data_IF_302741770080
#
_entry.id   IF_302741770080
#
_cell.length_a   1.000
_cell.length_b   1.000
_cell.length_c   1.000
_cell.angle_alpha   90.00
_cell.angle_beta   90.00
_cell.angle_gamma   90.00
#
_symmetry.space_group_name_H-M   'P 1'
#
loop_
_entity.id
_entity.type
_entity.pdbx_description
1 polymer ?
#
# COMPACT_ATOMS: atom_id res chain seq x y z
N UNK A 1 -18.02 23.48 47.24
CA UNK A 1 -16.86 23.28 47.14
C UNK A 1 -16.31 23.54 45.87
N UNK A 2 -15.06 23.74 45.80
CA UNK A 2 -14.93 24.69 44.32
C UNK A 2 -14.60 23.14 43.43
N UNK A 3 -15.27 23.81 42.34
CA UNK A 3 -15.11 22.72 41.48
C UNK A 3 -13.91 22.52 40.95
N UNK A 4 -13.59 21.56 41.00
CA UNK A 4 -12.01 20.86 40.36
C UNK A 4 -11.96 21.36 38.31
N UNK A 5 -10.81 21.89 37.86
CA UNK A 5 -10.92 22.52 36.92
C UNK A 5 -9.91 21.15 36.09
N UNK A 6 -11.02 20.25 35.51
CA UNK A 6 -10.73 19.41 34.79
C UNK A 6 -11.20 19.30 33.14
N UNK A 7 -9.68 19.68 32.47
CA UNK A 7 -9.48 19.52 30.93
C UNK A 7 -9.59 18.12 30.72
N UNK A 8 -10.63 17.73 29.80
CA UNK A 8 -10.85 16.58 29.59
C UNK A 8 -11.11 15.69 28.06
N UNK A 9 -10.42 15.50 27.10
CA UNK A 9 -10.25 15.62 25.36
C UNK A 9 -10.65 13.76 25.26
N UNK A 10 -11.06 13.48 24.58
CA UNK A 10 -11.30 11.93 24.27
C UNK A 10 -11.70 12.03 22.80
N UNK A 11 -11.20 10.49 22.25
CA UNK A 11 -11.08 9.81 20.74
C UNK A 11 -11.60 7.93 21.31
N UNK A 12 -11.92 7.90 19.90
CA UNK A 12 -12.10 6.11 19.92
C UNK A 12 -10.94 5.40 20.09
N UNK A 13 -10.80 5.53 21.47
CA UNK A 13 -9.27 4.53 21.85
C UNK A 13 -9.72 3.27 21.76
N UNK A 14 -10.51 2.69 21.95
CA UNK A 14 -10.85 1.42 21.84
C UNK A 14 -11.39 0.95 20.83
N UNK A 15 -11.25 1.88 19.57
CA UNK A 15 -12.16 1.37 18.53
C UNK A 15 -13.37 0.85 18.22
N UNK A 16 -14.59 0.71 19.16
CA UNK A 16 -15.51 0.94 18.92
C UNK A 16 -16.25 1.50 17.65
N UNK A 17 -15.87 2.54 17.11
CA UNK A 17 -16.60 3.35 16.56
C UNK A 17 -17.11 4.43 17.11
N UNK A 18 -17.29 4.87 17.77
CA UNK A 18 -17.99 5.85 18.93
C UNK A 18 -16.97 6.95 19.48
N UNK A 19 -16.86 7.85 20.64
CA UNK A 19 -16.38 8.24 21.21
C UNK A 19 -17.33 8.66 22.42
N UNK A 20 -16.90 7.71 23.41
CA UNK A 20 -17.36 7.77 25.07
C UNK A 20 -16.87 8.86 25.83
N UNK A 21 -17.86 9.62 26.36
CA UNK A 21 -17.68 10.85 27.31
C UNK A 21 -18.39 10.51 28.22
N UNK A 22 -18.67 9.48 28.83
CA UNK A 22 -19.59 8.93 30.34
C UNK A 22 -18.72 8.13 31.01
N UNK A 23 -18.38 7.15 30.39
CA UNK A 23 -17.57 6.02 30.95
C UNK A 23 -15.71 6.00 31.19
N UNK A 24 -15.51 5.14 30.89
CA UNK A 24 -13.97 4.95 31.42
C UNK A 24 -13.43 4.22 29.68
N UNK A 25 -13.87 4.12 28.67
CA UNK A 25 -13.46 3.30 27.59
C UNK A 25 -12.44 3.83 26.74
N UNK A 26 -12.45 5.47 26.60
CA UNK A 26 -11.87 5.95 26.24
C UNK A 26 -11.33 7.43 27.10
N UNK A 27 -10.85 7.05 28.14
CA UNK A 27 -10.47 7.33 29.35
C UNK A 27 -8.98 6.92 29.87
N UNK A 28 -8.89 5.67 29.93
CA UNK A 28 -7.89 5.16 30.34
C UNK A 28 -6.96 4.42 29.21
N UNK A 29 -5.63 5.04 29.54
CA UNK A 29 -4.40 4.61 28.49
C UNK A 29 -4.16 5.42 27.18
N UNK A 30 -5.34 6.61 27.20
CA UNK A 30 -5.44 7.38 25.89
C UNK A 30 -4.39 8.17 25.51
N UNK A 31 -3.57 8.19 26.19
CA UNK A 31 -1.76 8.76 25.86
C UNK A 31 -1.08 7.97 25.48
N UNK A 32 -1.25 6.53 24.89
CA UNK A 32 -0.79 6.20 24.98
C UNK A 32 -0.99 5.01 23.72
N UNK A 33 -0.41 4.75 22.39
CA UNK A 33 -1.22 4.37 21.16
C UNK A 33 0.01 2.90 20.68
N UNK A 34 -1.12 1.26 20.43
CA UNK A 34 -0.83 0.09 20.37
C UNK A 34 -0.77 -0.41 19.04
N UNK A 35 -0.52 -1.12 18.86
CA UNK A 35 -1.14 -2.02 17.37
C UNK A 35 -2.60 -2.65 18.26
N UNK A 36 -3.16 -2.82 19.35
CA UNK A 36 -4.66 -3.07 20.06
C UNK A 36 -5.24 -1.97 20.70
N UNK A 37 -4.91 -0.85 20.73
CA UNK A 37 -5.48 0.07 21.10
C UNK A 37 -4.44 1.59 20.82
N UNK A 38 -5.88 2.64 21.21
CA UNK A 38 -5.65 4.28 20.64
C UNK A 38 -5.87 4.28 19.59
N UNK A 39 -6.36 5.68 19.23
CA UNK A 39 -7.69 5.94 17.88
C UNK A 39 -6.64 6.22 17.17
N UNK A 40 -7.48 6.01 15.63
CA UNK A 40 -6.69 5.91 14.33
C UNK A 40 -7.64 7.32 13.88
N UNK A 41 -7.20 7.50 12.82
CA UNK A 41 -7.28 8.74 11.63
C UNK A 41 -6.93 8.68 10.70
N UNK A 42 -7.67 8.96 9.25
CA UNK A 42 -7.45 8.33 7.92
C UNK A 42 -6.67 10.05 7.62
N UNK A 43 -5.65 9.89 6.27
CA UNK A 43 -4.91 10.49 5.83
C UNK A 43 -5.17 11.20 4.95
N UNK A 44 -6.12 12.67 4.84
CA UNK A 44 -7.49 12.98 4.04
C UNK A 44 -6.48 13.10 2.67
N UNK A 45 -6.24 12.39 1.78
CA UNK A 45 -5.35 12.58 0.83
C UNK A 45 -6.00 12.33 -0.58
N UNK A 46 -7.39 12.09 -0.33
CA UNK A 46 -8.50 11.94 -1.86
C UNK A 46 -8.43 13.47 -2.59
N UNK A 47 -9.11 13.27 -3.58
CA UNK A 47 -9.19 14.76 -4.66
C UNK A 47 -10.74 15.36 -4.40
N UNK A 48 -11.56 15.64 -3.64
CA UNK A 48 -12.44 16.01 -4.10
C UNK A 48 -13.18 16.93 -4.99
N UNK A 49 -13.87 16.12 -5.83
CA UNK A 49 -14.39 16.80 -6.93
C UNK A 49 -13.55 16.90 -7.78
N UNK A 50 -12.30 16.52 -7.87
CA UNK A 50 -11.39 15.88 -9.09
C UNK A 50 -10.82 17.65 -9.07
N UNK A 51 -10.53 18.14 -7.98
CA UNK A 51 -10.06 19.53 -8.20
C UNK A 51 -8.00 19.74 -8.49
N UNK A 52 -7.28 18.87 -8.03
CA UNK A 52 -5.97 19.03 -8.36
C UNK A 52 -6.10 18.33 -9.67
N UNK A 53 -6.28 17.40 -9.74
CA UNK A 53 -6.65 16.59 -11.14
C UNK A 53 -6.69 17.63 -12.48
N UNK A 54 -8.15 18.48 -12.37
CA UNK A 54 -8.51 19.22 -13.43
C UNK A 54 -7.45 20.47 -13.36
N UNK A 55 -6.66 21.28 -12.68
CA UNK A 55 -5.92 21.85 -12.34
C UNK A 55 -4.46 21.45 -12.97
N UNK A 56 -4.07 19.77 -12.98
CA UNK A 56 -2.66 19.31 -13.10
C UNK A 56 -3.13 19.25 -14.72
N UNK A 57 -4.31 18.96 -15.07
CA UNK A 57 -4.51 18.57 -16.65
C UNK A 57 -4.43 20.50 -17.43
N UNK A 58 -4.51 21.76 -17.01
CA UNK A 58 -5.17 23.05 -17.32
C UNK A 58 -3.35 23.25 -17.93
N UNK A 59 -2.45 23.13 -17.34
CA UNK A 59 -1.20 23.41 -17.37
C UNK A 59 0.44 22.63 -17.65
N UNK A 60 0.91 23.40 -17.95
CA UNK A 60 2.53 21.99 -18.15
C UNK A 60 2.64 21.37 -17.15
N UNK A 61 2.95 19.96 -17.25
CA UNK A 61 3.94 19.36 -16.68
C UNK A 61 4.16 19.61 -15.48
N UNK A 62 3.58 19.19 -14.01
CA UNK A 62 4.44 19.29 -12.71
C UNK A 62 5.25 18.41 -12.56
N UNK A 63 6.17 18.71 -11.82
CA UNK A 63 7.34 17.91 -10.85
C UNK A 63 6.62 16.78 -10.16
N UNK A 64 6.61 15.76 -10.52
CA UNK A 64 6.37 14.64 -9.11
C UNK A 64 6.16 14.76 -7.65
N UNK A 65 7.13 15.90 -6.78
CA UNK A 65 6.74 16.38 -6.20
C UNK A 65 5.47 17.04 -5.71
N UNK A 66 4.88 18.13 -6.78
CA UNK A 66 4.28 19.01 -6.40
C UNK A 66 2.79 17.75 -7.01
N UNK A 67 2.61 16.65 -7.80
CA UNK A 67 1.60 16.00 -8.15
C UNK A 67 1.45 15.58 -6.89
N UNK A 68 2.14 14.25 -5.62
CA UNK A 68 1.51 14.23 -4.31
C UNK A 68 1.38 14.93 -3.77
N UNK A 69 1.85 16.41 -3.61
CA UNK A 69 1.24 17.33 -2.28
C UNK A 69 0.29 17.81 -2.71
N UNK A 70 -0.67 17.71 -4.03
CA UNK A 70 -1.92 18.44 -4.14
C UNK A 70 -2.90 17.09 -4.28
N UNK A 71 -3.56 17.48 -3.08
CA UNK A 71 -5.29 16.71 -2.57
C UNK A 71 -5.68 17.59 -1.34
N UNK A 72 -7.40 16.76 -0.90
CA UNK A 72 -7.91 17.61 -0.09
C UNK A 72 -7.24 17.92 1.64
N UNK A 73 -5.96 17.59 1.86
CA UNK A 73 -5.23 18.06 2.58
C UNK A 73 -4.05 18.84 2.67
N UNK A 74 -4.00 19.72 1.13
CA UNK A 74 -3.11 20.50 0.95
C UNK A 74 -3.56 22.03 1.37
N UNK A 75 -4.69 21.84 2.18
CA UNK A 75 -4.46 23.42 2.50
C UNK A 75 -5.48 23.21 3.81
N UNK A 76 -6.37 23.98 4.43
CA UNK A 76 -7.18 24.52 5.87
C UNK A 76 -8.83 24.62 5.30
N UNK A 77 -9.09 24.04 3.87
CA UNK A 77 -10.51 23.70 3.94
C UNK A 77 -11.16 22.45 3.85
N UNK A 78 -11.86 22.33 4.62
CA UNK A 78 -12.23 20.27 5.01
C UNK A 78 -13.30 20.47 3.20
N UNK A 79 -12.86 19.44 2.88
CA UNK A 79 -13.32 18.71 1.53
C UNK A 79 -14.07 17.59 1.49
N UNK A 80 -13.95 16.81 2.29
CA UNK A 80 -14.06 15.25 2.71
C UNK A 80 -14.22 15.46 4.54
N UNK A 81 -15.46 15.83 4.94
CA UNK A 81 -15.68 15.54 6.44
C UNK A 81 -16.11 13.69 6.83
N UNK A 82 -16.07 13.45 5.88
CA UNK A 82 -16.44 11.79 6.11
C UNK A 82 -15.29 11.17 6.54
N UNK A 83 -14.14 11.73 6.21
CA UNK A 83 -12.55 10.96 7.03
C UNK A 83 -11.86 11.22 7.95
N UNK A 84 -12.88 12.49 8.69
CA UNK A 84 -12.22 13.21 9.97
C UNK A 84 -12.68 12.26 11.06
N UNK A 85 -11.69 11.70 11.73
CA UNK A 85 -11.82 11.22 13.24
C UNK A 85 -12.77 11.80 14.13
N UNK A 86 -13.26 11.47 14.80
CA UNK A 86 -14.40 12.50 15.85
C UNK A 86 -12.87 12.27 17.21
N UNK A 87 -13.03 13.73 17.96
CA UNK A 87 -12.62 14.45 18.65
C UNK A 87 -13.44 14.79 19.45
N UNK A 88 -13.19 14.48 20.75
CA UNK A 88 -14.82 15.47 21.94
C UNK A 88 -13.88 16.17 22.95
N UNK A 89 -14.45 17.19 23.64
CA UNK A 89 -13.74 17.27 25.25
C UNK A 89 -15.75 17.16 26.10
N UNK A 90 -14.93 16.47 27.34
CA UNK A 90 -15.92 16.72 28.13
C UNK A 90 -16.56 17.75 28.42
N UNK A 91 -17.83 18.01 28.64
CA UNK A 91 -18.71 19.32 29.21
C UNK A 91 -18.41 19.93 30.42
N UNK A 92 -17.95 21.26 30.48
CA UNK A 92 -17.42 21.76 31.93
C UNK A 92 -18.70 22.94 32.43
N UNK A 93 -19.85 22.40 32.77
CA UNK A 93 -20.94 23.46 32.76
C UNK A 93 -20.61 24.47 33.66
N UNK A 94 -20.00 23.57 34.66
CA UNK A 94 -19.66 24.56 36.17
C UNK A 94 -18.55 25.79 35.50
N UNK A 95 -17.67 25.90 34.85
CA UNK A 95 -16.48 26.46 33.84
C UNK A 95 -17.12 27.89 34.38
N UNK A 96 -16.03 28.55 35.36
CA UNK A 96 -16.27 30.07 35.70
C UNK A 96 -16.34 31.27 34.16
N UNK A 97 -17.13 31.87 34.65
CA UNK A 97 -16.54 33.66 33.06
C UNK A 97 -15.00 33.82 33.32
N UNK A 98 -14.53 33.64 32.06
CA UNK A 98 -13.64 34.44 31.64
C UNK A 98 -12.06 33.47 31.01
N UNK A 99 -13.37 32.04 31.70
CA UNK A 99 -12.15 30.74 31.38
C UNK A 99 -12.09 30.85 29.56
N UNK A 100 -10.95 30.38 28.97
CA UNK A 100 -10.92 30.33 27.99
C UNK A 100 -10.06 28.50 27.41
N UNK A 101 -10.08 28.28 26.56
CA UNK A 101 -9.68 26.86 26.29
C UNK A 101 -8.71 26.73 24.86
N UNK A 102 -7.70 26.03 24.52
CA UNK A 102 -6.95 25.69 23.42
C UNK A 102 -6.83 24.06 23.31
N UNK A 103 -6.83 23.63 22.03
CA UNK A 103 -6.64 22.36 21.36
C UNK A 103 -5.39 22.52 20.71
N UNK A 104 -4.62 21.81 20.35
CA UNK A 104 -3.19 21.98 19.62
C UNK A 104 -2.44 20.66 19.78
N UNK A 105 -1.65 20.57 18.59
CA UNK A 105 -0.46 19.53 18.93
C UNK A 105 0.82 20.16 18.99
N UNK A 106 1.32 20.08 19.91
CA UNK A 106 2.84 20.52 20.45
C UNK A 106 3.92 20.42 19.51
N UNK A 107 3.94 19.18 19.37
CA UNK A 107 5.31 18.61 18.08
C UNK A 107 5.22 19.06 17.01
N UNK A 108 6.13 19.92 15.83
CA UNK A 108 6.18 20.52 15.17
C UNK A 108 5.82 19.45 13.71
N UNK A 109 6.85 18.37 14.32
CA UNK A 109 6.65 17.90 12.72
C UNK A 109 5.16 16.76 12.69
N UNK A 110 4.27 16.36 14.03
CA UNK A 110 3.10 15.94 14.17
C UNK A 110 2.07 17.12 13.56
N UNK A 111 2.50 18.25 14.24
CA UNK A 111 1.23 19.53 13.77
C UNK A 111 1.25 19.81 12.58
N UNK A 112 2.50 19.50 11.58
CA UNK A 112 2.52 19.81 10.41
C UNK A 112 1.94 18.84 9.53
N UNK A 113 1.52 17.89 9.67
CA UNK A 113 1.34 16.84 9.00
C UNK A 113 -0.10 15.99 9.73
N UNK A 114 -1.03 17.03 10.45
CA UNK A 114 -2.58 16.98 11.17
C UNK A 114 -3.28 18.42 10.48
N UNK A 115 -4.44 18.16 10.86
CA UNK A 115 -5.62 19.21 10.88
C UNK A 115 -6.06 19.03 11.29
N UNK A 116 -6.73 19.92 12.88
CA UNK A 116 -7.91 20.11 13.46
C UNK A 116 -9.05 20.43 12.98
N UNK A 117 -10.04 20.30 12.98
CA UNK A 117 -11.47 21.15 12.64
C UNK A 117 -12.38 21.20 13.55
N UNK A 118 -13.17 22.50 14.22
CA UNK A 118 -14.24 22.19 15.25
C UNK A 118 -15.56 23.02 14.23
N UNK A 119 -16.62 22.26 15.20
CA UNK A 119 -18.16 22.17 14.66
C UNK A 119 -18.63 22.76 15.58
N UNK A 120 -18.96 24.07 15.68
CA UNK A 120 -20.07 25.22 16.88
C UNK A 120 -21.09 25.01 16.96
N UNK A 121 -21.69 24.19 16.08
CA UNK A 121 -23.30 23.58 16.34
C UNK A 121 -23.52 22.23 15.56
N UNK A 122 -24.27 21.34 15.99
CA UNK A 122 -24.73 20.22 15.50
C UNK A 122 -24.96 20.37 13.72
N UNK A 123 -24.53 19.39 13.21
CA UNK A 123 -24.58 19.94 11.26
C UNK A 123 -24.04 21.33 10.93
N UNK A 124 -23.46 21.93 12.03
CA UNK A 124 -22.68 23.46 11.37
C UNK A 124 -21.71 23.32 10.57
N UNK A 125 -20.93 24.16 9.83
CA UNK A 125 -19.67 24.08 8.95
C UNK A 125 -18.56 24.12 9.79
N UNK A 126 -17.69 22.98 9.50
CA UNK A 126 -16.30 22.77 9.70
C UNK A 126 -15.21 23.86 9.78
N UNK A 127 -15.10 24.12 11.11
CA UNK A 127 -13.87 25.46 10.60
C UNK A 127 -12.55 24.97 11.02
N UNK A 128 -11.30 24.95 10.49
CA UNK A 128 -10.10 24.85 10.85
C UNK A 128 -9.29 25.59 11.93
N UNK A 129 -8.94 24.74 12.94
CA UNK A 129 -8.34 25.53 14.18
C UNK A 129 -6.79 25.22 13.76
N UNK A 130 -6.27 26.29 14.38
CA UNK A 130 -4.61 26.54 14.22
C UNK A 130 -4.48 25.99 16.22
N UNK A 131 -3.16 26.17 16.55
CA UNK A 131 -2.61 26.31 17.81
C UNK A 131 -3.13 27.25 18.59
N UNK A 132 -3.26 28.42 17.68
CA UNK A 132 -3.43 29.75 18.94
C UNK A 132 -5.11 30.22 18.81
N UNK A 133 -5.59 29.15 18.41
CA UNK A 133 -7.48 29.18 18.54
C UNK A 133 -7.55 28.99 19.79
N UNK A 134 -8.83 30.04 19.89
CA UNK A 134 -9.18 30.15 21.49
C UNK A 134 -10.36 30.16 21.61
N UNK A 135 -11.45 29.13 22.74
CA UNK A 135 -12.53 28.88 22.86
C UNK A 135 -12.91 29.87 23.62
N UNK A 136 -14.58 29.98 23.85
CA UNK A 136 -15.08 30.82 24.68
C UNK A 136 -15.41 29.76 26.23
N UNK A 137 -15.60 30.24 27.10
CA UNK A 137 -16.05 29.69 28.65
C UNK A 137 -17.46 28.95 28.48
N UNK A 138 -18.12 29.38 27.14
CA UNK A 138 -19.36 29.26 27.15
C UNK A 138 -19.40 27.98 25.87
N UNK A 139 -18.49 27.40 24.79
CA UNK A 139 -18.15 26.88 24.45
C UNK A 139 -17.60 25.52 25.33
N UNK A 140 -16.80 25.82 26.19
CA UNK A 140 -15.67 24.79 27.09
C UNK A 140 -16.90 24.18 27.99
N UNK A 141 -18.27 25.03 28.18
CA UNK A 141 -20.07 24.57 29.13
C UNK A 141 -20.29 23.73 28.24
N UNK A 142 -20.54 23.70 27.04
CA UNK A 142 -20.73 22.48 26.16
C UNK A 142 -20.34 21.51 26.08
N UNK A 143 -18.73 21.59 25.95
CA UNK A 143 -17.70 20.98 25.31
C UNK A 143 -17.85 21.08 23.72
N UNK A 144 -16.34 20.50 23.20
CA UNK A 144 -16.49 21.10 21.83
C UNK A 144 -16.61 19.78 21.06
N UNK A 145 -17.06 19.40 19.95
CA UNK A 145 -17.13 19.01 18.75
C UNK A 145 -15.96 19.03 17.56
N UNK A 146 -14.78 17.79 17.61
CA UNK A 146 -13.81 18.66 17.07
C UNK A 146 -13.32 17.44 16.03
N UNK A 147 -12.97 17.50 14.88
CA UNK A 147 -12.86 16.18 13.76
C UNK A 147 -11.29 16.53 13.80
N UNK A 148 -10.30 15.25 13.41
CA UNK A 148 -8.83 15.09 13.16
C UNK A 148 -8.84 14.64 11.55
N UNK A 149 -7.65 14.78 10.52
CA UNK A 149 -7.08 14.37 9.48
C UNK A 149 -6.06 14.65 9.49
N UNK A 150 -5.34 13.58 8.65
CA UNK A 150 -3.85 13.58 8.27
C UNK A 150 -3.49 14.42 6.52
N UNK A 151 -2.88 15.34 6.62
CA UNK A 151 -1.92 15.41 5.40
C UNK A 151 -1.49 14.89 4.72
N UNK A 152 -0.86 13.69 5.27
CA UNK A 152 0.12 12.65 4.61
C UNK A 152 -0.12 11.26 5.47
N UNK A 153 0.39 10.09 4.39
CA UNK A 153 0.78 8.73 4.83
C UNK A 153 2.06 8.86 5.77
N UNK A 154 2.26 7.57 6.78
CA UNK A 154 3.81 7.18 7.24
C UNK A 154 4.45 7.25 6.03
N UNK A 155 5.52 7.70 6.46
CA UNK A 155 6.68 7.74 5.39
C UNK A 155 8.03 7.72 6.21
N UNK A 156 8.83 7.09 5.34
CA UNK A 156 10.78 6.38 6.08
C UNK A 156 10.75 7.89 6.31
N UNK A 157 11.95 7.53 7.54
CA UNK A 157 12.63 8.92 8.42
C UNK A 157 12.10 10.28 8.61
N UNK A 158 10.61 10.08 8.19
CA UNK A 158 9.30 11.24 8.53
C UNK A 158 8.54 11.61 9.71
N UNK A 159 7.02 11.46 9.52
CA UNK A 159 6.80 11.34 10.60
C UNK A 159 6.09 9.99 10.61
N UNK A 160 6.41 9.44 11.76
CA UNK A 160 5.80 7.87 12.01
C UNK A 160 4.08 7.53 12.20
N UNK A 161 3.29 8.60 12.12
CA UNK A 161 1.70 8.87 12.54
C UNK A 161 1.58 9.63 13.72
N UNK A 162 1.75 9.52 14.60
CA UNK A 162 1.55 10.07 15.65
C UNK A 162 1.17 11.26 15.85
N UNK A 163 -0.11 11.69 16.31
CA UNK A 163 -0.89 13.16 16.64
C UNK A 163 -0.67 13.12 18.23
N UNK A 164 -0.35 13.70 19.13
CA UNK A 164 -0.51 13.69 20.54
C UNK A 164 -1.52 15.22 20.29
N UNK A 165 -2.59 14.86 20.61
CA UNK A 165 -3.93 16.38 20.81
C UNK A 165 -4.06 16.51 22.38
N UNK A 166 -3.46 17.74 22.51
CA UNK A 166 -3.49 18.73 23.69
C UNK A 166 -4.87 19.41 23.84
N UNK A 167 -5.61 19.09 24.89
CA UNK A 167 -6.83 20.24 25.39
C UNK A 167 -5.86 21.19 27.05
N UNK A 168 -6.08 22.40 26.31
CA UNK A 168 -5.77 22.89 27.85
C UNK A 168 -6.82 24.12 28.02
N UNK A 169 -6.93 24.00 29.45
CA UNK A 169 -8.24 25.24 29.57
C UNK A 169 -7.23 25.79 30.73
N UNK A 170 -7.31 27.26 30.28
CA UNK A 170 -7.26 28.01 31.71
C UNK A 170 -8.35 29.03 32.23
N UNK A 171 -8.10 29.30 33.68
CA UNK A 171 -9.18 29.91 34.21
C UNK A 171 -8.46 31.05 35.21
N UNK A 172 -9.28 31.64 35.88
CA UNK A 172 -8.46 32.81 37.34
C UNK A 172 -8.22 31.55 38.49
N UNK A 173 -8.94 30.63 38.01
CA UNK A 173 -8.47 28.98 39.39
C UNK A 173 -6.98 28.35 38.92
N UNK A 174 -6.72 28.95 37.72
CA UNK A 174 -5.26 28.22 37.56
C UNK A 174 -5.76 27.53 35.79
N UNK A 175 -4.89 26.33 35.85
CA UNK A 175 -4.42 25.70 34.33
C UNK A 175 -4.62 24.31 34.23
N UNK A 176 -5.68 23.06 33.43
CA UNK A 176 -5.69 22.08 33.69
C UNK A 176 -5.55 21.54 31.99
N UNK A 177 -5.12 20.54 31.81
CA UNK A 177 -4.60 19.98 30.52
C UNK A 177 -4.77 18.32 30.71
N UNK A 178 -4.83 18.33 29.21
CA UNK A 178 -5.51 16.29 29.08
C UNK A 178 -5.12 16.49 27.78
N UNK A 179 -4.62 15.17 27.64
CA UNK A 179 -3.57 14.84 26.20
C UNK A 179 -4.43 13.50 25.99
N UNK A 180 -4.65 13.36 24.13
CA UNK A 180 -5.19 12.30 23.95
C UNK A 180 -4.21 11.93 22.40
N UNK A 181 -3.44 10.83 22.16
CA UNK A 181 -2.97 10.04 21.29
C UNK A 181 -3.52 9.33 19.99
N UNK A 182 -3.39 9.83 18.85
CA UNK A 182 -4.04 9.50 17.94
C UNK A 182 -3.06 8.71 17.02
N UNK A 183 -3.12 8.11 16.07
CA UNK A 183 -2.06 6.95 14.97
C UNK A 183 -2.70 7.37 13.42
N UNK A 184 -2.45 8.18 12.28
CA UNK A 184 -2.65 8.01 10.61
C UNK A 184 -2.33 6.21 10.79
N UNK A 185 -3.74 6.32 9.89
CA UNK A 185 -3.99 4.44 9.56
C UNK A 185 -2.80 4.40 8.44
N UNK A 186 -2.39 3.25 8.76
CA UNK A 186 -1.08 2.17 7.47
C UNK A 186 -1.85 2.35 5.82
N UNK A 187 -1.08 2.49 4.79
CA UNK A 187 -1.45 2.07 3.84
C UNK A 187 -0.94 0.72 3.66
N UNK A 188 -2.67 -0.12 3.28
CA UNK A 188 -2.21 -1.46 2.98
C UNK A 188 -2.08 -1.95 1.66
N UNK A 189 -1.93 -2.54 1.57
CA UNK A 189 -2.09 -3.35 -0.08
C UNK A 189 -3.65 -4.17 -0.19
N UNK A 190 -4.11 -4.54 -1.54
CA UNK A 190 -4.76 -5.51 -1.15
C UNK A 190 -4.46 -6.82 -1.46
N UNK A 191 -4.85 -8.13 -0.83
CA UNK A 191 -4.57 -9.23 -1.32
C UNK A 191 -5.01 -9.60 -2.56
N UNK A 192 -4.51 -10.96 -2.86
CA UNK A 192 -4.85 -11.83 -4.06
C UNK A 192 -7.06 -12.33 -3.77
N UNK A 193 -7.13 -11.89 -2.85
CA UNK A 193 -8.31 -12.79 -2.10
C UNK A 193 -9.63 -11.10 -2.71
N UNK A 194 -9.38 -10.09 -2.18
CA UNK A 194 -9.67 -8.69 -3.00
C UNK A 194 -10.17 -8.77 -4.25
N UNK A 195 -11.19 -7.80 -4.97
CA UNK A 195 -11.42 -7.80 -6.63
C UNK A 195 -10.81 -7.02 -7.38
N UNK A 196 -10.33 -7.18 -8.45
CA UNK A 196 -9.54 -6.53 -8.92
C UNK A 196 -9.52 -5.18 -10.13
N UNK A 197 -8.56 -4.76 -10.25
CA UNK A 197 -8.52 -3.38 -11.25
C UNK A 197 -7.25 -3.86 -12.48
N UNK A 198 -7.61 -3.21 -13.33
CA UNK A 198 -6.60 -3.59 -14.37
C UNK A 198 -5.50 -2.87 -14.73
N UNK A 199 -4.62 -2.31 -13.78
CA UNK A 199 -2.87 -2.29 -14.46
C UNK A 199 -2.06 -2.58 -13.75
N UNK A 200 -1.17 -3.53 -13.41
CA UNK A 200 0.36 -3.83 -12.30
C UNK A 200 1.23 -3.30 -12.03
N UNK A 201 1.94 -2.86 -13.60
CA UNK A 201 3.11 -2.27 -13.14
C UNK A 201 4.04 -1.07 -12.64
N UNK A 202 2.66 -0.27 -13.02
CA UNK A 202 2.78 1.43 -12.29
C UNK A 202 2.36 1.85 -11.33
N UNK A 203 1.19 0.92 -10.66
CA UNK A 203 0.71 1.22 -9.64
C UNK A 203 0.38 -0.20 -8.74
N UNK A 204 0.06 0.05 -7.46
CA UNK A 204 -0.35 -1.31 -6.09
C UNK A 204 -1.58 -0.85 -5.65
N UNK A 205 -2.97 -0.97 -6.12
CA UNK A 205 -4.21 -0.80 -5.42
C UNK A 205 -3.66 -0.97 -3.59
N UNK A 206 -3.78 -0.04 -2.80
CA UNK A 206 -4.14 -0.24 -1.47
C UNK A 206 -5.40 0.96 -0.52
N UNK A 207 -5.28 0.85 0.67
CA UNK A 207 -6.61 1.12 1.33
C UNK A 207 -5.81 1.74 2.53
N UNK A 208 -6.59 2.74 3.53
CA UNK A 208 -6.17 2.85 4.96
C UNK A 208 -7.70 3.04 5.19
N UNK A 209 -7.52 2.75 6.69
CA UNK A 209 -9.45 2.51 7.02
C UNK A 209 -9.21 2.89 8.60
N UNK A 210 -10.20 3.30 8.86
CA UNK A 210 -10.33 4.24 11.02
C UNK A 210 -11.37 3.34 11.61
N UNK A 211 -12.33 2.64 12.36
CA UNK A 211 -13.46 2.57 12.91
C UNK A 211 -14.41 4.04 12.79
N UNK A 212 -15.52 3.12 12.49
CA UNK A 212 -16.86 4.06 12.67
C UNK A 212 -17.73 3.60 13.01
N UNK A 213 -18.97 4.79 13.46
CA UNK A 213 -20.44 3.50 14.13
C UNK A 213 -21.11 2.55 13.30
N UNK A 214 -20.98 2.76 12.24
CA UNK A 214 -21.52 1.77 11.11
C UNK A 214 -20.56 0.76 10.37
N UNK A 215 -19.56 0.69 10.88
CA UNK A 215 -18.21 -0.21 10.34
C UNK A 215 -16.99 0.56 10.32
N UNK A 216 -16.39 0.22 9.31
CA UNK A 216 -14.66 0.60 9.25
C UNK A 216 -15.16 1.85 7.86
N UNK A 217 -14.59 3.00 8.22
CA UNK A 217 -14.42 4.18 7.46
C UNK A 217 -13.28 3.99 6.34
N UNK A 218 -13.56 3.50 5.04
CA UNK A 218 -11.82 3.56 4.26
C UNK A 218 -12.01 4.48 3.14
N UNK A 219 -10.50 4.90 3.04
CA UNK A 219 -10.07 5.49 1.54
C UNK A 219 -9.23 4.17 0.98
N UNK A 220 -9.82 4.51 -0.32
CA UNK A 220 -8.98 4.18 -1.28
C UNK A 220 -7.58 4.82 -1.48
N UNK A 221 -6.64 3.84 -1.72
CA UNK A 221 -5.24 4.99 -2.28
C UNK A 221 -4.28 3.59 -3.27
N UNK A 222 -4.19 4.52 -4.34
CA UNK A 222 -3.38 4.11 -5.44
C UNK A 222 -1.66 4.56 -4.77
N UNK A 223 -1.08 3.77 -5.01
CA UNK A 223 0.48 3.83 -4.91
C UNK A 223 1.08 3.74 -5.80
N UNK A 224 1.85 4.61 -6.24
CA UNK A 224 2.85 4.87 -7.78
C UNK A 224 3.71 4.05 -7.78
N UNK A 225 4.17 3.47 -8.40
CA UNK A 225 5.41 2.40 -8.77
C UNK A 225 6.86 3.44 -8.45
N UNK A 226 7.80 3.16 -8.05
CA UNK A 226 8.78 4.52 -7.69
C UNK A 226 10.00 4.15 -9.39
N UNK A 227 9.38 4.77 -9.98
CA UNK A 227 9.65 4.47 -11.27
C UNK A 227 9.51 6.04 -11.86
N UNK A 228 10.53 7.09 -11.92
CA UNK A 228 10.21 8.67 -11.75
C UNK A 228 9.57 9.28 -12.97
N UNK A 229 10.16 8.70 -13.73
CA UNK A 229 10.04 8.84 -15.16
C UNK A 229 9.12 8.42 -16.11
N UNK A 230 8.12 7.13 -15.42
CA UNK A 230 7.15 6.59 -15.72
C UNK A 230 5.79 7.29 -16.19
N UNK A 231 5.71 7.64 -17.14
CA UNK A 231 4.77 8.47 -17.17
C UNK A 231 3.22 7.95 -17.34
N UNK A 232 3.41 6.97 -17.41
CA UNK A 232 1.70 5.92 -16.37
C UNK A 232 1.22 6.17 -15.33
N UNK A 233 2.59 6.06 -14.53
CA UNK A 233 2.67 6.03 -12.89
C UNK A 233 1.91 7.34 -12.47
N UNK A 234 2.12 8.51 -13.37
CA UNK A 234 1.34 10.08 -12.92
C UNK A 234 0.04 10.03 -13.33
N UNK A 235 -0.49 8.83 -13.98
CA UNK A 235 -1.87 9.08 -14.46
C UNK A 235 -2.71 8.79 -13.01
N UNK A 236 -2.13 8.05 -12.08
CA UNK A 236 -2.79 8.19 -10.76
C UNK A 236 -3.17 9.46 -9.77
N UNK A 237 -2.29 10.35 -10.47
CA UNK A 237 -2.91 11.79 -9.60
C UNK A 237 -3.28 12.71 -10.71
N UNK A 238 -3.07 12.20 -11.98
CA UNK A 238 -3.68 13.22 -12.92
C UNK A 238 -5.20 12.62 -13.48
N UNK A 239 -6.13 11.43 -13.42
CA UNK A 239 -6.87 11.26 -13.93
C UNK A 239 -7.41 10.25 -12.72
N UNK A 240 -7.25 9.14 -12.00
CA UNK A 240 -7.71 8.33 -11.05
C UNK A 240 -7.86 9.04 -9.58
N UNK A 241 -7.33 9.74 -8.67
CA UNK A 241 -7.13 10.71 -7.76
C UNK A 241 -8.47 10.90 -7.81
N UNK A 242 -9.80 11.15 -6.83
CA UNK A 242 -10.88 11.74 -6.84
C UNK A 242 -11.30 11.32 -5.39
N UNK A 243 -12.64 11.70 -5.12
CA UNK A 243 -13.67 11.92 -4.37
C UNK A 243 -13.31 10.37 -3.38
N UNK A 244 -12.82 10.70 -1.99
CA UNK A 244 -13.03 8.92 -1.64
C UNK A 244 -11.57 7.87 -2.64
N UNK A 245 -10.88 8.63 -3.09
CA UNK A 245 -9.59 7.85 -3.80
C UNK A 245 -8.17 9.09 -3.70
N UNK A 246 -7.74 8.15 -3.12
CA UNK A 246 -6.21 9.04 -2.62
C UNK A 246 -5.11 8.34 -3.52
N UNK A 247 -3.87 9.14 -3.92
CA UNK A 247 -3.09 8.35 -4.40
C UNK A 247 -1.44 8.71 -3.49
N UNK A 248 -0.49 7.44 -3.52
CA UNK A 248 0.98 8.57 -2.83
C UNK A 248 1.68 7.80 -3.98
N UNK A 249 2.93 8.16 -3.60
CA UNK A 249 4.22 7.95 -4.35
C UNK A 249 5.54 7.82 -3.19
N UNK A 250 6.63 7.04 -3.37
CA UNK A 250 7.50 7.26 -2.91
C UNK A 250 8.54 7.50 -4.06
N UNK A 251 9.46 8.25 -4.24
CA UNK A 251 10.34 7.83 -5.48
C UNK A 251 11.65 7.17 -5.93
N UNK A 252 12.09 6.40 -6.43
CA UNK A 252 13.37 5.85 -6.70
C UNK A 252 14.41 5.65 -7.57
N UNK A 253 14.08 6.75 -8.60
CA UNK A 253 14.55 7.46 -9.69
C UNK A 253 14.38 6.59 -10.87
N UNK A 254 15.31 6.49 -11.51
CA UNK A 254 15.48 6.21 -13.05
C UNK A 254 14.51 5.18 -13.09
N UNK A 255 13.52 4.59 -14.16
CA UNK A 255 12.87 3.29 -14.72
C UNK A 255 13.69 1.91 -14.42
N UNK A 256 13.35 1.12 -13.57
CA UNK A 256 14.18 0.06 -13.38
C UNK A 256 13.24 -0.97 -12.92
N UNK A 257 13.20 -2.47 -13.59
CA UNK A 257 12.05 -3.60 -13.94
C UNK A 257 12.17 -3.49 -11.98
N UNK A 258 13.02 -3.98 -11.56
CA UNK A 258 12.86 -4.48 -9.79
C UNK A 258 11.82 -3.46 -8.50
N UNK A 259 11.36 -2.25 -9.46
CA UNK A 259 10.98 -1.28 -8.98
C UNK A 259 9.36 -1.29 -9.60
N UNK A 260 8.73 -2.53 -10.71
CA UNK A 260 7.24 -2.04 -11.36
C UNK A 260 6.43 -3.29 -10.29
N UNK A 261 5.29 -2.59 -10.08
CA UNK A 261 3.88 -3.64 -9.57
C UNK A 261 3.91 -4.73 -8.90
N UNK A 262 4.36 -5.35 -10.28
CA UNK A 262 4.31 -6.91 -10.07
C UNK A 262 5.64 -8.12 -9.29
N UNK A 263 6.00 -6.84 -9.14
CA UNK A 263 7.70 -6.93 -7.59
C UNK A 263 6.87 -6.73 -6.73
N UNK A 264 5.66 -6.76 -6.49
CA UNK A 264 5.21 -6.12 -4.85
C UNK A 264 3.54 -6.98 -5.06
N UNK A 265 3.70 -8.12 -4.11
CA UNK A 265 2.48 -9.31 -3.97
C UNK A 265 2.37 -8.81 -2.23
N UNK A 266 0.84 -9.57 -2.12
CA UNK A 266 0.74 -9.36 -0.76
C UNK A 266 0.31 -11.16 -0.34
N UNK A 267 0.67 -11.77 0.48
CA UNK A 267 0.19 -13.09 1.44
C UNK A 267 -1.33 -12.61 2.13
N UNK A 268 -1.99 -13.58 1.67
CA UNK A 268 -3.00 -13.26 1.91
C UNK A 268 -3.19 -13.55 3.82
N UNK A 269 -4.27 -13.05 4.91
CA UNK A 269 -4.36 -12.92 6.25
C UNK A 269 -4.04 -14.58 6.64
N UNK A 270 -3.07 -14.62 7.46
CA UNK A 270 -2.78 -15.79 8.64
C UNK A 270 -1.84 -15.65 9.43
N UNK A 271 -2.03 -16.67 10.34
CA UNK A 271 -1.54 -16.82 11.42
C UNK A 271 -0.39 -17.47 11.57
N UNK A 272 0.96 -17.52 12.71
CA UNK A 272 1.99 -19.05 12.94
C UNK A 272 2.77 -18.38 13.58
N UNK A 273 3.25 -19.36 14.13
CA UNK A 273 3.93 -19.49 15.52
C UNK A 273 3.84 -18.21 16.28
N UNK A 274 2.36 -18.08 16.78
CA UNK A 274 1.75 -17.23 17.92
C UNK A 274 1.80 -15.69 16.84
N UNK A 275 2.73 -15.32 15.79
CA UNK A 275 2.25 -14.20 15.15
C UNK A 275 0.72 -14.15 14.51
N UNK A 276 0.30 -13.46 14.42
CA UNK A 276 -0.99 -12.58 13.77
C UNK A 276 -0.67 -11.45 12.51
N UNK A 277 -1.18 -12.30 11.60
CA UNK A 277 -1.23 -11.09 10.10
C UNK A 277 -2.40 -10.95 9.41
N UNK A 278 -3.48 -10.46 10.65
CA UNK A 278 -4.60 -10.10 9.81
C UNK A 278 -4.67 -9.38 9.03
N UNK A 279 -3.78 -8.80 7.98
CA UNK A 279 -3.75 -7.89 7.04
C UNK A 279 -3.19 -8.34 6.07
N UNK A 280 -2.94 -9.77 5.93
CA UNK A 280 -1.49 -10.38 5.62
C UNK A 280 0.00 -10.17 5.60
N UNK A 281 0.34 -10.20 4.60
CA UNK A 281 2.38 -10.06 5.07
C UNK A 281 2.50 -9.53 3.39
N UNK A 282 3.41 -8.58 3.13
CA UNK A 282 4.16 -8.27 1.76
C UNK A 282 4.97 -9.11 1.54
N UNK A 283 4.96 -9.73 0.00
CA UNK A 283 6.54 -9.92 -0.75
C UNK A 283 6.64 -9.32 -1.93
N UNK A 284 8.19 -8.91 -1.67
CA UNK A 284 8.49 -8.02 -3.01
C UNK A 284 10.16 -9.11 -3.38
N UNK A 285 10.45 -9.32 -4.62
CA UNK A 285 11.60 -9.65 -5.00
C UNK A 285 12.56 -8.34 -4.92
N UNK A 286 13.46 -9.14 -4.58
CA UNK A 286 14.96 -8.57 -4.79
C UNK A 286 16.01 -8.96 -6.12
N UNK A 287 16.67 -8.15 -7.05
CA UNK A 287 17.49 -8.10 -8.20
C UNK A 287 19.06 -8.63 -6.88
N UNK A 288 19.41 -9.52 -6.76
CA UNK A 288 20.59 -9.74 -6.19
C UNK A 288 21.01 -9.02 -4.84
N UNK A 289 21.57 -8.33 -4.81
CA UNK A 289 21.92 -7.65 -3.75
C UNK A 289 21.02 -6.35 -3.34
N UNK A 290 20.25 -5.95 -4.60
CA UNK A 290 19.41 -4.60 -4.49
C UNK A 290 17.96 -4.91 -4.17
N UNK A 291 17.58 -4.05 -3.57
CA UNK A 291 16.06 -4.45 -3.02
C UNK A 291 15.01 -3.24 -4.00
N UNK A 292 14.01 -3.65 -3.73
CA UNK A 292 12.61 -2.67 -4.59
C UNK A 292 12.66 -1.23 -3.64
N UNK A 293 12.85 -0.51 -4.66
CA UNK A 293 12.49 1.16 -3.63
C UNK A 293 11.81 1.68 -2.98
N UNK A 294 10.40 0.95 -2.72
CA UNK A 294 9.42 1.08 -2.23
C UNK A 294 9.71 0.08 -0.77
N UNK A 295 10.23 -0.33 -0.65
CA UNK A 295 10.72 -1.53 0.71
C UNK A 295 10.30 -0.96 2.06
N UNK A 296 11.26 0.87 2.07
CA UNK A 296 11.06 1.75 3.01
C UNK A 296 10.26 1.96 3.48
N UNK A 297 8.89 2.44 2.33
CA UNK A 297 7.97 2.61 2.06
C UNK A 297 6.35 1.72 2.91
N UNK A 298 7.41 0.57 2.73
CA UNK A 298 5.95 -0.34 3.68
C UNK A 298 6.49 -0.91 4.74
N UNK A 299 7.66 -0.73 4.51
CA UNK A 299 8.26 -0.93 6.57
C UNK A 299 8.07 -0.03 7.06
N UNK A 300 7.44 1.72 6.71
CA UNK A 300 6.60 2.27 7.36
C UNK A 300 5.23 2.22 8.16
N UNK A 301 5.13 1.33 6.96
CA UNK A 301 3.27 0.86 7.74
C UNK A 301 3.12 0.32 8.51
N UNK A 302 4.32 -0.53 9.11
CA UNK A 302 4.61 -1.77 9.93
C UNK A 302 3.33 -3.09 9.92
N UNK A 303 1.97 -2.94 9.30
CA UNK A 303 1.59 -3.66 9.50
C UNK A 303 1.55 -5.40 8.21
N UNK A 304 1.93 -4.81 7.20
CA UNK A 304 2.55 -5.95 6.06
C UNK A 304 3.94 -5.63 5.97
N UNK A 305 4.67 -5.72 7.24
CA UNK A 305 5.85 -6.30 7.19
C UNK A 305 6.31 -7.05 6.02
N UNK A 306 7.43 -6.99 4.87
CA UNK A 306 7.43 -7.65 3.90
C UNK A 306 8.46 -8.54 4.13
N UNK A 307 7.98 -9.55 3.55
CA UNK A 307 9.27 -10.24 3.20
C UNK A 307 9.72 -10.33 1.71
N UNK A 308 11.59 -10.84 1.98
CA UNK A 308 11.99 -10.59 0.40
C UNK A 308 12.35 -12.00 -0.30
N UNK A 309 11.98 -11.89 -1.53
CA UNK A 309 12.24 -13.14 -2.37
C UNK A 309 13.22 -13.00 -3.52
N UNK A 310 13.79 -14.08 -3.82
CA UNK A 310 14.89 -13.60 -5.05
C UNK A 310 14.10 -13.88 -6.57
N UNK A 311 14.43 -12.82 -7.58
CA UNK A 311 13.34 -12.88 -8.49
C UNK A 311 14.80 -12.38 -9.59
N UNK A 312 15.75 -12.01 -8.87
CA UNK A 312 16.53 -11.77 -10.33
C UNK A 312 16.72 -12.56 -11.13
N UNK A 313 16.36 -14.27 -11.14
CA UNK A 313 16.74 -15.01 -12.14
C UNK A 313 15.64 -14.95 -13.59
N UNK A 314 14.50 -13.92 -13.08
CA UNK A 314 13.86 -13.56 -14.04
C UNK A 314 13.88 -12.31 -15.07
N UNK A 315 13.85 -12.38 -16.32
CA UNK A 315 13.98 -11.37 -16.83
C UNK A 315 13.14 -9.78 -16.66
N UNK A 316 12.10 -9.89 -16.73
CA UNK A 316 11.18 -9.11 -15.83
C UNK A 316 11.32 -8.59 -14.33
N UNK A 317 11.88 -10.20 -13.96
CA UNK A 317 12.40 -9.79 -12.40
C UNK A 317 11.18 -10.08 -11.37
N UNK A 318 10.15 -10.12 -11.38
CA UNK A 318 8.97 -9.84 -10.50
C UNK A 318 8.17 -11.06 -9.77
N UNK A 319 8.08 -11.27 -8.90
CA UNK A 319 7.18 -12.17 -8.24
C UNK A 319 5.97 -12.51 -8.53
N UNK A 320 5.18 -12.29 -9.31
CA UNK A 320 3.83 -12.41 -9.48
C UNK A 320 4.32 -13.08 -11.19
N UNK A 321 5.42 -13.59 -11.37
CA UNK A 321 5.96 -14.26 -12.43
C UNK A 321 5.66 -15.40 -12.18
N UNK A 322 5.99 -16.19 -10.93
CA UNK A 322 6.11 -17.35 -10.33
C UNK A 322 5.59 -18.05 -9.10
N UNK A 323 4.73 -16.89 -8.26
CA UNK A 323 4.31 -17.50 -7.18
C UNK A 323 3.01 -16.24 -6.86
N UNK A 324 1.97 -16.74 -6.70
CA UNK A 324 0.13 -16.26 -6.62
C UNK A 324 -0.35 -17.06 -4.91
N UNK A 325 -1.58 -16.42 -4.72
CA UNK A 325 -2.28 -16.63 -3.83
C UNK A 325 -3.51 -16.77 -4.28
N UNK A 326 -4.54 -18.09 -3.87
CA UNK A 326 -5.90 -18.17 -4.07
C UNK A 326 -6.42 -18.50 -3.33
N UNK A 327 -7.88 -18.03 -2.96
CA UNK A 327 -8.88 -18.45 -1.57
C UNK A 327 -9.44 -19.88 -2.36
N UNK A 328 -8.83 -21.20 -1.08
CA UNK A 328 -9.51 -21.97 -1.31
C UNK A 328 -10.67 -22.44 -0.10
N UNK A 329 -11.34 -23.64 -0.46
CA UNK A 329 -12.41 -24.28 0.74
C UNK A 329 -10.82 -24.95 1.95
N UNK A 330 -9.92 -24.52 2.52
CA UNK A 330 -9.25 -24.64 3.24
C UNK A 330 -9.02 -24.43 4.52
N UNK A 331 -8.57 -25.11 6.01
CA UNK A 331 -8.40 -23.76 6.92
C UNK A 331 -7.93 -22.95 7.17
N UNK A 332 -6.55 -22.69 6.01
CA UNK A 332 -5.84 -21.75 5.66
C UNK A 332 -6.77 -20.41 4.69
N UNK A 333 -7.77 -21.16 4.48
CA UNK A 333 -8.75 -20.17 3.66
C UNK A 333 -7.84 -19.65 2.16
N UNK A 334 -6.62 -20.16 1.99
CA UNK A 334 -6.03 -20.18 0.67
C UNK A 334 -5.12 -21.07 0.34
N UNK A 335 -4.84 -20.73 -1.01
CA UNK A 335 -3.66 -21.91 -1.21
C UNK A 335 -2.50 -21.02 -2.20
N UNK A 336 -1.12 -21.40 -2.20
CA UNK A 336 0.00 -21.10 -2.87
C UNK A 336 -0.20 -21.72 -3.98
N UNK A 337 -0.31 -20.97 -4.92
CA UNK A 337 0.32 -21.25 -6.46
C UNK A 337 1.50 -21.65 -7.05
N UNK A 338 2.52 -22.15 -7.29
CA UNK A 338 3.83 -22.20 -7.76
C UNK A 338 4.15 -22.40 -9.29
N UNK A 339 4.90 -22.17 -10.12
CA UNK A 339 5.32 -22.35 -11.32
C UNK A 339 5.98 -24.03 -10.91
N UNK A 340 6.18 -24.74 -11.61
CA UNK A 340 6.93 -26.17 -11.89
C UNK A 340 7.51 -26.57 -13.17
N UNK A 341 8.86 -25.94 -12.90
CA UNK A 341 9.04 -25.95 -14.67
C UNK A 341 9.56 -27.80 -14.99
N UNK A 342 9.82 -28.33 -14.17
CA UNK A 342 9.79 -29.82 -13.72
C UNK A 342 9.07 -31.10 -14.26
N UNK A 343 7.61 -30.46 -13.73
CA UNK A 343 5.95 -30.82 -14.11
C UNK A 343 5.91 -30.55 -15.22
N UNK A 344 6.50 -29.20 -16.28
CA UNK A 344 6.34 -29.12 -17.43
C UNK A 344 7.06 -29.94 -18.47
N UNK A 345 8.58 -30.45 -17.70
CA UNK A 345 8.86 -31.17 -19.05
C UNK A 345 8.84 -32.19 -18.72
N UNK A 346 8.10 -32.67 -17.87
CA UNK A 346 7.47 -34.03 -17.36
C UNK A 346 6.00 -34.47 -18.27
N UNK A 347 5.22 -33.67 -18.01
CA UNK A 347 3.51 -33.15 -19.13
C UNK A 347 4.70 -33.64 -20.29
N UNK A 348 5.70 -32.77 -20.82
CA UNK A 348 5.84 -32.98 -22.37
C UNK A 348 6.48 -34.42 -22.77
N UNK A 349 7.10 -35.42 -21.65
CA UNK A 349 7.54 -36.36 -21.64
C UNK A 349 6.66 -37.64 -22.10
N UNK A 350 5.75 -37.14 -21.12
CA UNK A 350 4.21 -37.97 -21.23
C UNK A 350 3.33 -37.77 -22.76
N UNK A 351 3.71 -36.28 -23.21
CA UNK A 351 2.66 -36.24 -24.47
C UNK A 351 3.42 -36.61 -25.32
N UNK A 352 4.92 -37.05 -25.60
CA UNK A 352 5.98 -37.17 -26.38
C UNK A 352 5.41 -39.21 -26.36
N UNK A 353 5.78 -39.42 -25.09
CA UNK A 353 5.37 -40.93 -24.98
C UNK A 353 3.50 -41.54 -25.53
N UNK A 354 2.87 -40.86 -25.30
CA UNK A 354 1.77 -40.95 -25.93
C UNK A 354 1.68 -40.97 -27.37
N UNK A 355 2.60 -40.90 -27.98
CA UNK A 355 2.96 -40.44 -29.75
C UNK A 355 3.06 -39.64 -30.53
N UNK A 356 2.69 -38.12 -29.75
CA UNK A 356 2.39 -36.38 -30.12
C UNK A 356 4.13 -36.28 -30.06
N UNK A 357 4.98 -36.59 -29.77
CA UNK A 357 5.90 -35.60 -29.89
C UNK A 357 6.84 -34.80 -30.99
N UNK A 358 6.00 -35.25 -32.32
CA UNK A 358 6.14 -34.45 -33.49
C UNK A 358 5.21 -33.17 -33.18
N UNK A 359 4.09 -33.10 -32.53
CA UNK A 359 3.33 -31.85 -32.31
C UNK A 359 4.28 -30.61 -31.91
N UNK A 360 3.54 -29.64 -32.46
CA UNK A 360 4.47 -27.94 -31.80
C UNK A 360 3.62 -28.10 -30.90
N UNK A 361 4.73 -27.31 -30.30
CA UNK A 361 4.49 -26.55 -28.85
C UNK A 361 3.26 -25.68 -28.75
N UNK A 362 3.58 -24.81 -29.78
CA UNK A 362 2.69 -23.39 -29.87
C UNK A 362 2.14 -24.04 -31.03
N UNK A 363 0.28 -23.89 -30.56
CA UNK A 363 -0.36 -23.93 -31.91
C UNK A 363 -1.27 -22.83 -32.72
N UNK A 364 -0.30 -22.00 -32.45
CA UNK A 364 -0.91 -20.70 -33.26
C UNK A 364 -0.14 -20.90 -34.44
N UNK A 365 -1.03 -19.94 -35.38
CA UNK A 365 -0.44 -19.74 -36.67
C UNK A 365 0.55 -18.73 -36.96
N UNK A 366 1.42 -19.12 -37.89
CA UNK A 366 2.46 -17.75 -37.68
C UNK A 366 1.67 -16.76 -38.36
N UNK A 367 1.01 -15.70 -37.46
CA UNK A 367 -0.31 -14.80 -37.41
C UNK A 367 0.75 -13.60 -37.68
N UNK A 368 1.87 -13.31 -38.26
CA UNK A 368 3.15 -12.16 -37.98
C UNK A 368 2.40 -10.77 -38.86
N UNK A 369 1.24 -10.64 -39.35
CA UNK A 369 1.19 -9.59 -40.34
C UNK A 369 0.86 -8.53 -38.95
N UNK A 370 1.81 -7.59 -39.19
CA UNK A 370 2.37 -5.73 -38.56
C UNK A 370 0.82 -5.19 -38.58
N UNK A 371 0.47 -4.85 -37.26
CA UNK A 371 -0.20 -4.09 -37.01
C UNK A 371 0.27 -2.74 -37.89
N UNK A 372 0.49 -2.09 -39.01
CA UNK A 372 1.01 -1.02 -39.05
C UNK A 372 -0.14 0.23 -39.05
N UNK A 373 0.57 1.45 -38.59
CA UNK A 373 1.74 1.74 -38.11
C UNK A 373 2.07 2.32 -36.52
N UNK A 374 2.32 0.62 -36.22
CA UNK A 374 3.31 0.73 -34.87
C UNK A 374 5.18 0.50 -34.68
N UNK A 375 5.48 1.38 -34.86
CA UNK A 375 6.85 1.32 -34.93
C UNK A 375 7.33 0.99 -33.40
N UNK A 376 6.83 0.80 -32.67
CA UNK A 376 7.29 0.58 -31.47
C UNK A 376 7.47 -0.79 -30.49
N UNK A 377 8.30 -1.08 -29.92
CA UNK A 377 8.88 -2.26 -29.14
C UNK A 377 7.88 -2.87 -28.80
N UNK A 378 6.44 -2.64 -28.68
CA UNK A 378 5.38 -3.63 -28.59
C UNK A 378 4.34 -4.03 -29.29
N UNK A 379 4.63 -3.81 -30.43
CA UNK A 379 3.74 -3.84 -31.34
C UNK A 379 4.48 -4.92 -32.95
N UNK A 380 5.22 -5.44 -32.49
CA UNK A 380 6.27 -6.08 -33.32
C UNK A 380 5.27 -7.62 -32.82
N UNK A 381 5.13 -8.06 -34.32
CA UNK A 381 4.35 -9.50 -34.26
C UNK A 381 5.94 -10.49 -33.66
N UNK A 382 5.50 -11.38 -32.82
CA UNK A 382 6.36 -12.03 -31.85
C UNK A 382 6.11 -13.65 -32.77
N UNK A 383 7.10 -13.89 -33.60
CA UNK A 383 7.65 -15.18 -34.45
C UNK A 383 7.09 -15.86 -33.77
N UNK A 384 5.80 -16.87 -34.21
CA UNK A 384 5.75 -18.06 -33.50
C UNK A 384 6.69 -19.16 -33.92
N UNK A 385 7.55 -19.92 -32.58
CA UNK A 385 8.19 -20.38 -32.97
C UNK A 385 7.56 -22.21 -33.51
N UNK A 386 8.26 -22.75 -34.31
CA UNK A 386 7.60 -23.99 -35.18
C UNK A 386 8.04 -25.33 -34.14
N UNK A 387 8.94 -24.71 -33.30
CA UNK A 387 9.21 -26.18 -32.35
C UNK A 387 8.76 -27.18 -31.57
N UNK A 388 8.75 -28.53 -32.23
CA UNK A 388 7.77 -29.77 -32.04
C UNK A 388 8.22 -29.96 -30.07
N UNK A 389 7.53 -30.75 -29.65
CA UNK A 389 7.84 -31.77 -28.59
C UNK A 389 9.09 -32.52 -28.02
N UNK A 390 9.30 -32.60 -29.39
CA UNK A 390 10.63 -34.16 -29.14
C UNK A 390 11.66 -32.62 -29.37
N UNK A 391 11.67 -31.70 -29.95
CA UNK A 391 13.25 -30.72 -30.20
C UNK A 391 13.32 -30.12 -29.13
N UNK A 392 12.07 -29.71 -28.26
CA UNK A 392 12.19 -28.78 -26.99
C UNK A 392 12.52 -30.18 -25.84
N UNK A 393 12.48 -31.18 -25.92
CA UNK A 393 12.48 -32.25 -24.99
C UNK A 393 14.50 -32.68 -25.74
N UNK A 394 14.71 -32.23 -26.38
CA UNK A 394 15.93 -33.02 -27.09
C UNK A 394 17.00 -31.63 -26.71
N UNK A 395 16.53 -30.26 -26.90
CA UNK A 395 17.39 -29.18 -26.54
C UNK A 395 17.70 -29.07 -24.73
N UNK A 396 19.05 -29.80 -24.61
CA UNK A 396 19.38 -29.87 -23.60
C UNK A 396 20.05 -28.83 -22.51
N UNK A 397 20.22 -27.74 -23.27
CA UNK A 397 20.09 -26.27 -22.47
C UNK A 397 18.82 -25.53 -21.87
N UNK A 398 17.77 -25.80 -22.77
CA UNK A 398 16.56 -25.51 -22.74
C UNK A 398 16.03 -26.71 -21.00
N UNK A 399 16.23 -27.84 -21.03
CA UNK A 399 16.11 -28.76 -19.92
C UNK A 399 16.80 -28.12 -18.62
N UNK A 400 18.57 -27.68 -19.00
CA UNK A 400 18.83 -27.39 -18.08
C UNK A 400 18.85 -25.65 -17.37
N UNK A 401 17.94 -25.37 -17.97
CA UNK A 401 17.21 -23.72 -17.55
C UNK A 401 16.03 -24.40 -16.61
N UNK A 402 15.50 -25.45 -17.45
CA UNK A 402 14.01 -25.70 -16.18
C UNK A 402 14.49 -26.14 -14.66
N UNK A 403 15.91 -26.51 -14.66
CA UNK A 403 16.71 -27.34 -13.79
C UNK A 403 17.01 -26.35 -12.32
N UNK A 404 17.48 -25.08 -13.43
CA UNK A 404 17.93 -24.06 -12.73
C UNK A 404 16.53 -22.93 -12.03
N UNK A 405 15.63 -23.00 -13.20
CA UNK A 405 14.04 -22.23 -12.10
C UNK A 405 13.61 -23.31 -11.16
N UNK A 406 13.95 -24.17 -11.29
CA UNK A 406 13.24 -25.30 -10.14
C UNK A 406 13.76 -24.78 -9.20
N UNK A 407 14.99 -24.88 -8.88
CA UNK A 407 15.72 -24.46 -7.72
C UNK A 407 15.56 -22.68 -6.91
N UNK A 408 15.46 -21.81 -7.76
CA UNK A 408 15.07 -20.56 -7.59
C UNK A 408 13.80 -20.34 -7.20
N UNK A 409 12.74 -21.14 -7.53
CA UNK A 409 11.48 -21.25 -7.06
C UNK A 409 11.89 -22.34 -5.83
N UNK A 410 12.15 -23.30 -5.68
CA UNK A 410 12.10 -23.91 -4.50
C UNK A 410 12.75 -23.18 -3.33
N UNK A 411 13.99 -22.12 -3.64
CA UNK A 411 14.22 -21.81 -2.65
C UNK A 411 13.39 -20.51 -2.13
N UNK A 412 13.08 -19.36 -2.91
CA UNK A 412 11.50 -19.16 -2.43
C UNK A 412 10.71 -19.26 -1.71
N UNK A 413 9.86 -20.95 -2.25
CA UNK A 413 9.26 -21.31 -1.66
C UNK A 413 9.79 -21.83 -0.18
N UNK A 414 11.40 -22.20 0.43
CA UNK A 414 11.34 -22.43 1.49
C UNK A 414 10.94 -21.15 2.39
N UNK A 415 11.27 -19.74 1.45
CA UNK A 415 11.32 -18.56 2.71
C UNK A 415 9.52 -18.75 2.89
N UNK A 416 8.70 -19.05 2.12
CA UNK A 416 7.39 -18.39 2.27
C UNK A 416 6.82 -19.29 3.46
N UNK A 417 7.39 -20.57 3.40
CA UNK A 417 7.13 -22.47 4.15
C UNK A 417 7.22 -21.52 5.49
N UNK A 418 8.55 -21.32 5.53
CA UNK A 418 9.26 -20.45 7.26
C UNK A 418 8.39 -19.42 7.47
N UNK A 419 8.03 -18.52 6.88
CA UNK A 419 7.36 -17.39 7.89
C UNK A 419 5.72 -17.96 7.45
N UNK A 420 5.21 -18.34 6.97
CA UNK A 420 3.97 -18.64 6.78
C UNK A 420 3.44 -19.93 7.61
N UNK A 421 4.22 -21.15 7.60
CA UNK A 421 3.44 -22.32 7.63
C UNK A 421 2.91 -23.10 7.07
N UNK A 422 3.19 -22.53 5.81
CA UNK A 422 2.47 -23.60 4.43
C UNK A 422 2.80 -24.45 4.32
N UNK A 423 2.41 -26.30 4.13
CA UNK A 423 2.40 -27.11 3.90
C UNK A 423 2.71 -27.58 2.64
N UNK A 424 3.43 -28.62 1.93
CA UNK A 424 3.03 -28.91 0.51
C UNK A 424 1.62 -29.75 0.09
N UNK A 425 0.94 -30.01 0.99
CA UNK A 425 -0.54 -30.18 0.56
C UNK A 425 -1.50 -28.58 0.59
N UNK A 426 -1.39 -27.63 0.99
CA UNK A 426 -1.67 -26.15 0.50
C UNK A 426 -1.00 -25.67 -0.36
N UNK A 427 -0.05 -26.36 -1.48
CA UNK A 427 0.80 -25.36 -2.37
C UNK A 427 0.24 -26.16 -3.89
N UNK A 428 -0.37 -25.88 -4.63
CA UNK A 428 -0.36 -26.06 -6.29
C UNK A 428 0.45 -25.99 -6.73
N UNK A 429 1.24 -26.61 -7.53
CA UNK A 429 2.17 -26.33 -8.47
C UNK A 429 1.92 -26.33 -9.63
N UNK A 430 2.14 -25.49 -10.63
CA UNK A 430 1.49 -25.49 -12.37
C UNK A 430 2.82 -25.91 -12.86
N UNK A 431 2.38 -26.49 -13.87
CA UNK A 431 3.04 -26.95 -14.92
C UNK A 431 4.14 -25.88 -15.69
N UNK A 432 4.91 -25.49 -15.62
CA UNK A 432 5.52 -23.90 -16.58
C UNK A 432 6.52 -24.56 -17.33
N UNK A 433 7.02 -23.95 -18.10
CA UNK A 433 8.50 -23.83 -18.90
C UNK A 433 8.80 -22.19 -19.47
N UNK A 434 10.35 -22.05 -18.35
CA UNK A 434 10.98 -21.32 -18.75
C UNK A 434 12.08 -21.10 -19.91
N UNK A 435 12.14 -19.84 -20.39
CA UNK A 435 13.79 -19.65 -21.59
C UNK A 435 14.72 -18.66 -20.90
N UNK A 436 15.44 -18.55 -21.55
CA UNK A 436 16.71 -17.62 -21.60
C UNK A 436 16.40 -16.87 -22.74
N UNK A 437 16.21 -15.25 -22.67
CA UNK A 437 15.80 -14.16 -23.89
C UNK A 437 17.25 -14.53 -25.04
N UNK A 438 17.17 -14.87 -26.03
CA UNK A 438 18.27 -14.79 -26.82
C UNK A 438 17.67 -13.55 -27.73
N UNK A 439 18.24 -12.54 -27.73
CA UNK A 439 18.45 -11.40 -28.27
C UNK A 439 19.42 -11.55 -29.23
N UNK A 440 18.51 -12.23 -30.73
CA UNK A 440 19.27 -12.03 -31.84
C UNK A 440 18.15 -10.80 -32.41
N UNK A 441 18.73 -9.33 -32.08
CA UNK A 441 18.20 -7.85 -32.60
C UNK A 441 19.30 -7.04 -32.28
N UNK A 442 20.27 -7.07 -33.11
CA UNK A 442 20.64 -5.64 -33.58
C UNK A 442 20.55 -4.75 -33.40
N UNK A 443 20.68 -3.89 -32.44
CA UNK A 443 19.66 -2.88 -32.25
C UNK A 443 21.11 -1.56 -32.97
N UNK A 444 20.72 -0.60 -33.86
CA UNK A 444 20.85 0.41 -34.10
C UNK A 444 21.50 1.55 -33.35
N UNK A 445 22.14 1.43 -32.40
CA UNK A 445 22.71 2.24 -31.44
C UNK A 445 22.81 1.81 -30.00
N UNK A 446 22.31 0.68 -30.08
CA UNK A 446 22.67 0.17 -28.27
C UNK A 446 24.46 -0.32 -28.28
N UNK A 447 25.09 -0.06 -27.69
CA UNK A 447 26.43 -0.55 -27.42
C UNK A 447 26.63 -0.91 -26.11
N UNK A 448 25.20 -1.55 -25.31
CA UNK A 448 25.51 -2.27 -24.15
C UNK A 448 25.14 -3.82 -24.45
N UNK A 449 26.44 -4.70 -24.58
CA UNK A 449 26.35 -6.08 -24.28
C UNK A 449 25.80 -6.57 -22.84
N UNK A 450 25.17 -6.87 -22.89
CA UNK A 450 24.26 -7.73 -22.26
C UNK A 450 25.02 -9.44 -21.67
N UNK A 451 25.78 -9.34 -21.06
CA UNK A 451 26.27 -10.57 -20.78
C UNK A 451 25.33 -11.53 -19.96
N UNK A 452 24.27 -12.21 -20.83
CA UNK A 452 23.83 -13.36 -20.63
C UNK A 452 24.89 -13.77 -19.74
N UNK A 453 25.31 -14.20 -18.73
CA UNK A 453 26.15 -15.14 -17.75
C UNK A 453 26.55 -14.27 -16.55
N UNK A 454 25.71 -15.54 -15.60
CA UNK A 454 26.57 -15.75 -13.96
C UNK A 454 27.30 -14.78 -13.67
N UNK A 455 26.99 -13.49 -12.66
CA UNK A 455 27.69 -12.71 -12.37
C UNK A 455 27.55 -13.82 -10.36
N UNK A 456 28.09 -15.23 -10.49
CA UNK A 456 28.18 -15.64 -9.31
C UNK A 456 29.91 -16.38 -9.84
N UNK A 457 30.65 -15.78 -9.58
CA UNK A 457 31.99 -16.47 -8.79
C UNK A 457 32.98 -14.89 -8.12
N UNK A 458 32.38 -15.10 -6.95
CA UNK A 458 33.41 -15.02 -5.80
C UNK A 458 32.65 -15.25 -4.50
#
# INVERSE_FOLDING_TARGET
MATILKADIRADTDRDGLVDLSGTSDSEGKTTWTADFGAIFLPNIGDTDKRCSKALLKGPAVSNEKLDRCNDASDNTLRSEQFLAPLRTVPMPDLPNGASGRVYVKDQVQRSNVRIFHQASCNGNWTYIDGNSTFSTAALRKGLVLGIDGRDVRRPNGWDGRALVTFNVKSFNGTSSDSVMLRVAPVLTHTHLDPVQQAQDFLEPGFASMPGPDGPISLRIMIRSPQDERVAGRQLFEYYRDTGIGAVQQLGGSRDEINSGGNIETIPPYEFNGTSWPAGRLILGNHGKQSHAMLPFFRAQETQDPLLLDADWLFAGHVDEFVQFLPADSERGWVMVVDDPLAGVKMLQQIKASGHGSRRLFSRNNDTIPANPCNNFGCQPIPVESTTINEILANKDLISVQEQCAKRIEANMQILKQATGITDEEIIRLPSLFKRINFDFNFPGDNSTTNGADSNNN
#
